data_IF_966630857038
#
_entry.id   IF_966630857038
#
_cell.length_a   1.000
_cell.length_b   1.000
_cell.length_c   1.000
_cell.angle_alpha   90.00
_cell.angle_beta   90.00
_cell.angle_gamma   90.00
#
_symmetry.space_group_name_H-M   'P 1'
#
loop_
_entity.id
_entity.type
_entity.pdbx_description
1 polymer ?
#
# COMPACT_ATOMS: atom_id res chain seq x y z
N UNK A 1 -7.69 35.27 5.19
CA UNK A 1 -8.49 34.15 3.98
C UNK A 1 -7.71 33.57 2.93
N UNK A 2 -7.11 33.94 2.23
CA UNK A 2 -5.74 33.33 1.57
C UNK A 2 -4.84 32.76 2.48
N UNK A 3 -4.14 33.10 3.58
CA UNK A 3 -3.51 31.88 3.97
C UNK A 3 -3.82 30.82 4.67
N UNK A 4 -5.36 30.76 5.14
CA UNK A 4 -5.59 29.70 5.60
C UNK A 4 -6.24 28.78 4.71
N UNK A 5 -6.54 29.28 2.90
CA UNK A 5 -6.90 28.36 2.39
C UNK A 5 -5.57 27.67 2.36
N UNK A 6 -4.64 28.47 2.09
CA UNK A 6 -3.22 27.38 1.97
C UNK A 6 -2.85 26.25 2.95
N UNK A 7 -3.29 26.77 4.16
CA UNK A 7 -2.85 25.81 5.05
C UNK A 7 -3.58 24.78 5.17
N UNK A 8 -4.93 24.92 4.90
CA UNK A 8 -6.04 24.08 4.75
C UNK A 8 -5.69 22.84 3.60
N UNK A 9 -5.08 23.30 2.73
CA UNK A 9 -4.53 22.78 1.27
C UNK A 9 -3.56 21.73 1.69
N UNK A 10 -2.69 22.19 2.49
CA UNK A 10 -1.34 21.72 2.88
C UNK A 10 -1.82 20.67 3.85
N UNK A 11 -2.67 21.09 4.64
CA UNK A 11 -2.96 19.85 5.89
C UNK A 11 -3.67 18.87 4.93
N UNK A 12 -4.63 18.98 4.26
CA UNK A 12 -5.36 18.10 3.35
C UNK A 12 -4.68 17.41 2.89
N UNK A 13 -3.73 17.76 1.78
CA UNK A 13 -2.38 16.62 1.15
C UNK A 13 -1.36 15.68 1.80
N UNK A 14 -1.23 16.49 3.08
CA UNK A 14 -0.62 16.06 4.34
C UNK A 14 -1.18 14.32 4.56
N UNK A 15 -2.64 15.20 5.01
CA UNK A 15 -3.55 14.24 5.62
C UNK A 15 -3.74 12.52 4.24
N UNK A 16 -3.95 13.39 3.41
CA UNK A 16 -3.68 11.96 2.49
C UNK A 16 -2.80 11.58 1.67
N UNK A 17 -1.68 11.77 1.86
CA UNK A 17 -0.18 11.36 1.92
C UNK A 17 -0.09 10.04 2.73
N UNK A 18 -0.06 10.83 4.34
CA UNK A 18 -0.06 9.95 5.76
C UNK A 18 -0.93 8.41 5.78
N UNK A 19 -2.58 8.63 5.00
CA UNK A 19 -3.37 7.96 4.87
C UNK A 19 -3.16 6.68 3.79
N UNK A 20 -2.57 7.29 2.37
CA UNK A 20 -2.26 5.89 1.60
C UNK A 20 -1.01 5.53 2.37
N UNK A 21 0.64 6.52 2.45
CA UNK A 21 1.57 5.51 3.30
C UNK A 21 1.44 4.57 3.99
N UNK A 22 0.41 4.88 5.02
CA UNK A 22 -0.01 4.07 6.52
C UNK A 22 -0.48 2.90 5.67
N UNK A 23 -1.50 2.75 4.58
CA UNK A 23 -1.93 2.13 4.18
C UNK A 23 -1.23 0.74 3.21
N UNK A 24 -0.14 1.61 2.41
CA UNK A 24 0.69 1.12 1.85
C UNK A 24 1.33 0.35 2.65
N UNK A 25 2.18 0.71 4.00
CA UNK A 25 3.25 0.80 4.69
C UNK A 25 2.51 -0.80 5.84
N UNK A 26 1.37 -0.84 5.56
CA UNK A 26 0.54 -1.38 6.91
C UNK A 26 0.76 -3.15 5.69
N UNK A 27 0.14 -2.85 4.41
CA UNK A 27 -0.20 -4.20 3.53
C UNK A 27 1.69 -3.84 3.15
N UNK A 28 2.65 -4.02 3.25
CA UNK A 28 3.71 -4.19 3.44
C UNK A 28 4.22 -4.95 4.08
N UNK A 29 4.01 -4.90 5.14
CA UNK A 29 4.26 -4.70 6.68
C UNK A 29 3.26 -6.05 7.09
N UNK A 30 2.35 -6.12 6.53
CA UNK A 30 1.33 -7.60 6.76
C UNK A 30 1.46 -8.57 6.03
N UNK A 31 3.03 -7.97 5.34
CA UNK A 31 2.81 -9.93 5.14
C UNK A 31 2.70 -9.81 3.15
N UNK A 32 3.20 -10.42 2.53
CA UNK A 32 3.59 -10.38 0.80
C UNK A 32 2.03 -10.49 0.11
N UNK A 33 1.11 -9.46 0.08
CA UNK A 33 0.07 -9.50 -0.47
C UNK A 33 -0.30 -10.35 -1.38
N UNK A 34 0.73 -11.13 -2.32
CA UNK A 34 0.65 -12.19 -3.29
C UNK A 34 0.12 -13.25 -2.48
N UNK A 35 0.74 -13.70 -0.70
CA UNK A 35 -0.02 -14.53 -0.13
C UNK A 35 -1.32 -14.52 -0.33
N UNK A 36 -2.44 -13.50 -0.20
CA UNK A 36 -3.71 -13.19 -0.04
C UNK A 36 -4.65 -13.91 -1.26
N UNK A 37 -3.65 -14.06 -2.19
CA UNK A 37 -4.45 -14.49 -4.07
C UNK A 37 -3.60 -15.56 -3.85
N UNK A 38 -2.70 -16.43 -3.35
CA UNK A 38 -1.97 -17.53 -3.59
C UNK A 38 -3.05 -18.56 -2.96
N UNK A 39 -3.55 -19.23 -3.90
CA UNK A 39 -4.44 -20.95 -3.46
C UNK A 39 -3.47 -21.64 -2.44
N UNK A 40 -4.24 -21.96 -1.47
CA UNK A 40 -3.92 -22.63 -0.14
C UNK A 40 -3.02 -23.63 -0.62
N UNK A 41 -2.83 -24.08 -1.89
CA UNK A 41 -2.22 -25.66 -2.15
C UNK A 41 -0.85 -24.61 -2.61
N UNK A 42 -0.53 -23.76 -2.87
CA UNK A 42 0.79 -23.05 -4.09
C UNK A 42 1.73 -23.23 -3.24
N UNK A 43 2.76 -24.38 -3.56
CA UNK A 43 4.28 -24.57 -3.17
C UNK A 43 4.96 -23.38 -3.33
N UNK A 44 6.29 -22.71 -2.27
CA UNK A 44 6.53 -21.79 -2.49
C UNK A 44 7.46 -21.53 -3.78
N UNK A 45 7.53 -22.35 -4.21
CA UNK A 45 8.03 -21.85 -6.32
C UNK A 45 6.82 -21.13 -6.98
N UNK A 46 5.77 -21.53 -7.02
CA UNK A 46 4.53 -21.23 -7.35
C UNK A 46 4.13 -19.34 -6.85
N UNK A 47 4.66 -18.98 -5.33
CA UNK A 47 4.47 -17.75 -4.50
C UNK A 47 5.30 -17.21 -5.38
N UNK A 48 6.63 -17.36 -5.64
CA UNK A 48 7.95 -16.59 -6.17
C UNK A 48 7.41 -16.68 -7.77
N UNK A 49 6.83 -17.54 -8.64
CA UNK A 49 6.51 -16.97 -10.38
C UNK A 49 5.27 -16.00 -10.14
N UNK A 50 4.27 -16.16 -9.25
CA UNK A 50 3.70 -15.12 -9.30
C UNK A 50 4.23 -13.95 -8.49
N UNK A 51 4.81 -13.83 -7.58
CA UNK A 51 5.34 -12.58 -7.22
C UNK A 51 6.38 -11.82 -8.15
N UNK A 52 7.28 -12.87 -9.51
CA UNK A 52 7.68 -12.07 -10.33
C UNK A 52 7.11 -11.65 -11.57
N UNK A 53 5.90 -12.49 -11.62
CA UNK A 53 4.56 -11.68 -12.59
C UNK A 53 4.36 -10.55 -12.34
N UNK A 54 3.98 -10.21 -10.84
CA UNK A 54 3.10 -9.20 -10.46
C UNK A 54 3.94 -7.60 -10.14
N UNK A 55 5.30 -8.07 -10.40
CA UNK A 55 6.08 -6.30 -10.38
C UNK A 55 7.13 -6.86 -9.21
#
# INVERSE_FOLDING_TARGET
MRGYLLGRLVSGIIVIFLALTAVFFMVRASGDPVLLFAPLDTSREGIEAIRERMG
#
